data_IF_827152871278
#
_entry.id   IF_827152871278
#
_cell.length_a   1.000
_cell.length_b   1.000
_cell.length_c   1.000
_cell.angle_alpha   90.00
_cell.angle_beta   90.00
_cell.angle_gamma   90.00
#
_symmetry.space_group_name_H-M   'P 1'
#
loop_
_entity.id
_entity.type
_entity.pdbx_description
1 polymer ?
#
# COMPACT_ATOMS: atom_id res chain seq x y z
N UNK A 1 -7.26 32.61 -6.32
CA UNK A 1 -7.43 32.29 -7.41
C UNK A 1 -6.46 31.12 -7.93
N UNK A 2 -6.20 30.07 -8.69
CA UNK A 2 -5.96 29.08 -9.83
C UNK A 2 -5.16 29.91 -10.45
N UNK A 3 -3.67 30.37 -11.06
CA UNK A 3 -3.58 30.20 -12.35
C UNK A 3 -4.01 28.92 -13.39
N UNK A 4 -4.21 29.74 -14.71
CA UNK A 4 -4.78 29.08 -15.82
C UNK A 4 -3.61 28.30 -15.91
N UNK A 5 -3.64 26.61 -16.20
CA UNK A 5 -2.40 25.53 -16.73
C UNK A 5 -3.32 25.20 -18.56
N UNK A 6 -2.24 26.10 -18.54
CA UNK A 6 -3.22 25.27 -19.90
C UNK A 6 -2.17 24.18 -20.75
N UNK A 7 -1.26 23.41 -19.89
CA UNK A 7 -1.10 22.26 -20.28
C UNK A 7 -1.88 20.89 -19.77
N UNK A 8 -2.28 21.21 -18.12
CA UNK A 8 -3.06 20.38 -17.50
C UNK A 8 -4.52 21.41 -16.95
N UNK A 9 -4.86 21.45 -17.81
CA UNK A 9 -6.87 22.39 -17.46
C UNK A 9 -7.69 21.35 -16.45
N UNK A 10 -8.23 22.16 -15.81
CA UNK A 10 -9.15 21.26 -15.05
C UNK A 10 -10.58 20.70 -15.49
N UNK A 11 -11.25 21.53 -17.13
CA UNK A 11 -11.69 21.38 -17.35
C UNK A 11 -11.78 21.81 -18.92
N UNK A 12 -11.62 20.91 -20.10
CA UNK A 12 -11.04 21.07 -21.41
C UNK A 12 -12.99 20.89 -22.42
N UNK A 13 -12.89 22.12 -23.06
CA UNK A 13 -14.11 22.23 -23.28
C UNK A 13 -13.95 22.54 -25.06
N UNK A 14 -14.24 21.27 -25.47
CA UNK A 14 -13.92 21.25 -27.52
C UNK A 14 -15.38 21.31 -28.03
N UNK A 15 -15.11 22.61 -28.93
CA UNK A 15 -16.48 23.24 -29.68
C UNK A 15 -16.00 22.44 -31.29
N UNK A 16 -17.21 21.72 -31.99
CA UNK A 16 -17.23 21.78 -33.15
C UNK A 16 -18.33 22.83 -33.66
N UNK A 17 -17.52 24.00 -34.52
CA UNK A 17 -18.06 24.88 -35.08
C UNK A 17 -19.32 24.27 -36.09
N UNK A 18 -18.67 23.54 -37.25
CA UNK A 18 -19.52 22.86 -37.83
C UNK A 18 -20.98 21.90 -37.67
N UNK A 19 -20.52 20.78 -36.54
CA UNK A 19 -20.93 20.28 -36.18
C UNK A 19 -22.41 20.83 -34.63
N UNK A 20 -21.80 21.83 -34.52
CA UNK A 20 -22.75 22.22 -33.37
C UNK A 20 -22.31 21.20 -31.81
N UNK A 21 -21.62 20.30 -32.04
CA UNK A 21 -21.59 19.66 -30.89
C UNK A 21 -20.48 20.28 -29.82
N UNK A 22 -20.51 19.73 -28.59
CA UNK A 22 -20.14 20.28 -27.81
C UNK A 22 -19.70 19.18 -26.65
N UNK A 23 -18.13 18.94 -26.94
CA UNK A 23 -17.59 17.86 -25.51
C UNK A 23 -16.53 18.36 -24.71
N UNK A 24 -17.22 17.79 -23.65
CA UNK A 24 -16.76 18.46 -22.10
C UNK A 24 -16.43 17.31 -21.40
N UNK A 25 -14.86 17.55 -21.31
CA UNK A 25 -13.67 16.79 -20.82
C UNK A 25 -13.23 17.38 -19.57
N UNK A 26 -13.87 16.69 -18.50
CA UNK A 26 -13.26 16.83 -16.77
C UNK A 26 -11.92 16.07 -17.05
N UNK A 27 -10.59 16.58 -16.57
CA UNK A 27 -9.83 15.82 -16.11
C UNK A 27 -9.38 15.27 -14.60
N UNK A 28 -9.30 14.40 -14.35
CA UNK A 28 -9.02 13.69 -13.06
C UNK A 28 -8.79 14.75 -11.92
N UNK A 29 -9.42 14.34 -10.98
CA UNK A 29 -8.78 15.04 -9.55
C UNK A 29 -8.07 13.81 -8.61
N UNK A 30 -6.99 14.08 -7.77
CA UNK A 30 -6.73 13.43 -6.93
C UNK A 30 -6.82 13.65 -5.82
N UNK A 31 -7.08 12.35 -4.83
CA UNK A 31 -7.33 12.83 -3.03
C UNK A 31 -5.99 11.65 -2.34
N UNK A 32 -5.44 12.74 -1.93
CA UNK A 32 -4.06 11.42 -0.86
C UNK A 32 -5.04 11.42 1.04
N UNK A 33 -4.23 10.60 0.96
CA UNK A 33 -4.34 10.20 2.79
C UNK A 33 -3.59 9.49 3.29
N UNK A 34 -3.97 8.89 4.29
CA UNK A 34 -3.64 7.91 4.73
C UNK A 34 -4.39 7.08 5.74
N UNK A 35 -4.02 5.66 5.41
CA UNK A 35 -4.77 4.72 5.93
C UNK A 35 -4.54 3.53 7.02
N UNK A 36 -5.16 3.41 7.88
CA UNK A 36 -4.73 2.25 9.15
C UNK A 36 -5.66 1.51 8.70
N UNK A 37 -4.84 0.14 8.69
CA UNK A 37 -5.73 -1.60 8.75
C UNK A 37 -5.75 -2.09 10.09
N UNK A 38 -6.84 -1.69 10.93
CA UNK A 38 -7.08 -2.57 12.16
C UNK A 38 -7.52 -4.10 12.12
N UNK A 39 -7.94 -4.51 10.97
CA UNK A 39 -8.54 -5.76 11.17
C UNK A 39 -8.15 -6.46 9.83
N UNK A 40 -7.61 -7.58 10.30
CA UNK A 40 -7.22 -8.94 9.41
C UNK A 40 -8.40 -8.87 8.76
N UNK A 41 -8.21 -9.66 7.10
CA UNK A 41 -8.98 -10.37 6.41
C UNK A 41 -9.32 -9.78 5.20
N UNK A 42 -8.78 -8.07 5.50
CA UNK A 42 -9.40 -7.46 4.50
C UNK A 42 -8.47 -7.02 3.53
N UNK A 43 -8.28 -7.21 2.36
CA UNK A 43 -7.58 -6.70 1.41
C UNK A 43 -7.21 -5.66 0.96
N UNK A 44 -6.30 -5.01 0.61
CA UNK A 44 -5.70 -4.02 0.23
C UNK A 44 -6.72 -3.23 -0.70
N UNK A 45 -6.38 -3.85 -2.49
CA UNK A 45 -7.09 -3.76 -3.83
C UNK A 45 -8.55 -4.58 -3.25
N UNK A 46 -9.31 -4.22 -4.32
CA UNK A 46 -10.57 -5.03 -4.93
C UNK A 46 -9.82 -6.30 -5.97
N UNK A 47 -10.24 -7.15 -6.16
CA UNK A 47 -10.41 -8.43 -7.29
C UNK A 47 -11.18 -7.92 -8.29
N UNK A 48 -10.57 -8.09 -9.77
CA UNK A 48 -11.16 -8.49 -10.52
C UNK A 48 -12.77 -9.19 -10.52
N UNK A 49 -13.60 -8.29 -11.30
CA UNK A 49 -14.88 -8.84 -10.71
C UNK A 49 -14.94 -10.63 -11.50
N UNK A 50 -15.35 -11.63 -10.62
CA UNK A 50 -15.28 -12.90 -11.35
C UNK A 50 -16.50 -12.87 -12.83
N UNK A 51 -16.73 -11.98 -12.85
CA UNK A 51 -18.07 -12.42 -14.29
C UNK A 51 -17.60 -11.43 -15.54
N UNK A 52 -16.78 -10.24 -15.27
CA UNK A 52 -16.11 -9.65 -16.37
C UNK A 52 -14.81 -9.40 -16.84
N UNK A 53 -14.02 -9.92 -15.31
CA UNK A 53 -12.47 -10.09 -15.90
C UNK A 53 -11.72 -8.85 -15.31
N UNK A 54 -12.92 -7.73 -14.42
CA UNK A 54 -12.03 -6.31 -14.81
C UNK A 54 -12.97 -5.04 -15.70
N UNK A 55 -13.75 -6.08 -16.85
CA UNK A 55 -14.33 -5.26 -18.08
C UNK A 55 -15.40 -4.07 -17.50
N UNK A 56 -15.58 -4.17 -16.33
CA UNK A 56 -17.20 -3.38 -16.57
C UNK A 56 -18.53 -4.68 -16.69
N UNK A 57 -19.39 -4.64 -16.01
CA UNK A 57 -20.96 -5.39 -16.51
C UNK A 57 -21.88 -4.95 -14.91
N UNK A 58 -23.08 -5.50 -15.72
CA UNK A 58 -24.30 -4.81 -14.30
C UNK A 58 -24.18 -5.61 -13.27
N UNK A 59 -23.46 -6.61 -13.03
CA UNK A 59 -23.17 -7.56 -11.89
C UNK A 59 -22.48 -6.80 -10.82
N UNK A 60 -21.11 -6.28 -11.13
CA UNK A 60 -20.49 -5.05 -11.02
C UNK A 60 -20.88 -3.75 -10.66
N UNK A 61 -21.65 -2.92 -11.30
CA UNK A 61 -22.66 -2.08 -11.47
C UNK A 61 -21.38 -1.18 -12.19
N UNK A 62 -20.57 -1.89 -13.11
CA UNK A 62 -20.03 -1.34 -14.35
C UNK A 62 -18.35 -1.10 -13.73
N UNK A 63 -18.26 -1.34 -12.13
CA UNK A 63 -16.63 -0.89 -11.33
C UNK A 63 -15.39 -1.85 -12.30
N UNK A 64 -16.14 -3.12 -12.54
CA UNK A 64 -15.33 -4.12 -13.26
C UNK A 64 -14.72 -4.74 -11.64
N UNK A 65 -14.98 -4.77 -10.83
CA UNK A 65 -14.28 -4.46 -9.32
C UNK A 65 -15.42 -5.84 -8.85
N UNK A 66 -14.63 -6.67 -7.53
CA UNK A 66 -15.44 -7.45 -6.96
C UNK A 66 -15.63 -6.53 -6.03
N UNK A 67 -17.11 -6.68 -5.21
CA UNK A 67 -17.82 -5.74 -4.32
C UNK A 67 -17.48 -6.01 -3.00
N UNK A 68 -16.62 -6.97 -2.57
CA UNK A 68 -16.07 -7.29 -1.68
C UNK A 68 -14.94 -5.95 -0.59
N UNK A 69 -15.16 -5.52 0.83
CA UNK A 69 -14.85 -4.75 1.53
C UNK A 69 -13.28 -4.63 1.71
N UNK A 70 -12.67 -4.02 0.54
CA UNK A 70 -11.04 -3.52 0.19
C UNK A 70 -11.23 -2.00 1.00
N UNK A 71 -10.04 -2.67 0.97
CA UNK A 71 -9.91 -0.39 2.15
C UNK A 71 -9.80 0.52 0.44
N UNK A 72 -9.56 0.16 -0.69
CA UNK A 72 -9.38 0.92 -1.73
C UNK A 72 -11.23 0.85 -1.76
N UNK A 73 -12.34 -0.32 -1.53
CA UNK A 73 -13.29 0.03 -2.17
C UNK A 73 -14.13 0.35 -0.72
N UNK A 74 -14.01 0.70 0.41
CA UNK A 74 -14.02 1.49 1.20
C UNK A 74 -14.28 3.06 0.55
N UNK A 75 -12.93 3.86 0.67
CA UNK A 75 -12.65 5.18 0.43
C UNK A 75 -13.33 5.17 -1.13
N UNK A 76 -13.09 4.56 -2.22
CA UNK A 76 -13.42 4.91 -3.50
C UNK A 76 -14.91 5.39 -3.53
N UNK A 77 -15.39 4.53 -2.66
CA UNK A 77 -17.34 4.77 -2.30
C UNK A 77 -17.48 5.93 -2.05
N UNK A 78 -17.04 6.75 -1.31
CA UNK A 78 -17.56 7.36 -0.83
C UNK A 78 -16.72 9.10 -1.49
N UNK A 79 -15.75 8.55 -2.37
CA UNK A 79 -15.08 9.81 -3.00
C UNK A 79 -15.70 10.09 -4.29
N UNK A 80 -16.23 8.01 -5.07
CA UNK A 80 -17.04 8.63 -6.32
C UNK A 80 -18.47 9.15 -5.85
N UNK A 81 -19.00 9.00 -5.19
CA UNK A 81 -20.20 9.63 -4.49
C UNK A 81 -20.25 11.50 -4.04
N UNK A 82 -19.47 11.57 -3.55
CA UNK A 82 -19.05 13.04 -3.19
C UNK A 82 -18.79 13.53 -4.77
N UNK A 83 -18.08 13.05 -5.50
CA UNK A 83 -18.04 14.09 -6.45
C UNK A 83 -18.30 13.30 -8.10
N UNK A 84 -19.36 12.53 -8.15
CA UNK A 84 -20.06 12.09 -9.16
C UNK A 84 -19.32 11.47 -10.03
N UNK A 85 -17.80 11.16 -10.15
CA UNK A 85 -16.77 10.67 -11.25
C UNK A 85 -17.24 9.17 -11.49
N UNK A 86 -16.65 9.26 -12.88
CA UNK A 86 -17.22 7.60 -13.76
C UNK A 86 -16.07 6.41 -13.13
N UNK A 87 -14.88 6.33 -12.38
CA UNK A 87 -14.48 5.41 -12.28
C UNK A 87 -13.07 6.07 -11.26
N UNK A 88 -12.23 5.12 -10.60
CA UNK A 88 -11.40 5.66 -9.41
C UNK A 88 -10.12 5.17 -10.27
N UNK A 89 -8.57 5.22 -9.49
CA UNK A 89 -7.86 4.31 -9.57
C UNK A 89 -6.41 4.44 -7.99
N UNK A 90 -6.74 3.11 -7.49
CA UNK A 90 -5.85 3.39 -5.87
C UNK A 90 -4.90 2.81 -6.16
N UNK A 91 -3.55 3.97 -5.56
CA UNK A 91 -2.27 3.91 -5.22
C UNK A 91 -1.66 4.42 -3.85
N UNK A 92 -1.43 2.60 -3.43
CA UNK A 92 -0.86 3.03 -1.93
C UNK A 92 0.51 3.13 -1.82
N UNK A 93 1.45 3.31 -0.99
CA UNK A 93 2.96 3.65 -0.72
C UNK A 93 3.18 2.28 -0.22
N UNK A 94 2.50 1.45 -0.39
CA UNK A 94 3.26 -0.08 0.59
C UNK A 94 2.37 -1.09 -0.24
N UNK A 95 2.13 -2.38 -0.03
CA UNK A 95 1.29 -3.17 -0.06
C UNK A 95 1.46 -3.94 0.90
N UNK A 96 0.44 -4.33 1.32
CA UNK A 96 0.57 -5.09 3.04
C UNK A 96 -0.41 -6.16 2.45
N UNK A 97 0.20 -7.12 3.10
CA UNK A 97 -0.60 -9.05 2.85
C UNK A 97 -2.10 -8.65 3.72
N UNK A 98 -3.07 -9.51 3.09
CA UNK A 98 -4.29 -9.34 3.53
C UNK A 98 -4.92 -10.15 4.92
N UNK A 99 -3.76 -10.80 5.95
CA UNK A 99 -3.58 -11.18 7.19
C UNK A 99 -2.43 -10.32 7.77
N UNK A 100 -1.81 -9.30 7.05
CA UNK A 100 -1.20 -7.93 7.60
C UNK A 100 -1.83 -6.91 8.34
N UNK A 101 -1.87 -6.13 9.75
CA UNK A 101 -1.96 -5.15 10.05
C UNK A 101 -0.97 -3.88 9.57
N UNK A 102 -1.83 -2.85 9.58
CA UNK A 102 -0.85 -1.81 9.39
C UNK A 102 -1.17 -0.49 9.93
N UNK A 103 -0.40 -0.53 10.95
CA UNK A 103 -1.01 0.23 12.31
C UNK A 103 -0.12 1.68 12.00
N UNK A 104 0.52 2.09 13.34
CA UNK A 104 1.11 2.98 13.44
C UNK A 104 0.86 4.34 13.18
N UNK A 105 1.31 4.80 12.35
CA UNK A 105 1.23 6.29 11.32
C UNK A 105 0.38 5.58 9.97
N UNK A 106 -0.11 4.36 9.82
CA UNK A 106 -0.80 4.15 8.43
C UNK A 106 0.28 4.15 7.16
N UNK A 107 -0.58 3.70 6.18
CA UNK A 107 -0.11 3.50 4.83
C UNK A 107 -0.68 4.82 3.95
N UNK A 108 0.05 5.89 3.12
CA UNK A 108 0.11 6.92 2.32
C UNK A 108 -1.05 6.54 1.28
N UNK A 109 -1.81 6.40 0.85
CA UNK A 109 -2.42 6.52 -0.67
C UNK A 109 -3.03 7.62 -1.12
N UNK A 110 -2.89 7.62 -2.63
CA UNK A 110 -3.51 8.45 -3.48
C UNK A 110 -5.05 7.67 -4.61
N UNK A 111 -5.63 8.46 -4.28
CA UNK A 111 -7.02 8.06 -5.59
C UNK A 111 -6.98 9.19 -6.43
N UNK A 112 -7.15 8.30 -7.67
CA UNK A 112 -7.36 9.31 -8.96
C UNK A 112 -8.98 8.86 -9.35
N UNK A 113 -9.86 10.33 -9.46
CA UNK A 113 -11.11 10.12 -9.71
C UNK A 113 -10.93 10.53 -11.26
N UNK A 114 -11.61 9.66 -12.08
CA UNK A 114 -11.54 10.35 -13.55
C UNK A 114 -12.79 11.13 -13.54
N UNK A 115 -13.22 11.61 -14.06
CA UNK A 115 -14.05 12.82 -14.69
C UNK A 115 -15.18 13.14 -13.88
N UNK A 116 -14.78 13.88 -12.76
CA UNK A 116 -16.12 14.23 -11.68
C UNK A 116 -16.11 15.50 -12.21
N UNK A 117 -17.98 15.49 -11.43
CA UNK A 117 -18.53 16.69 -11.34
C UNK A 117 -18.66 17.06 -10.38
N UNK A 118 -18.03 17.20 -9.33
CA UNK A 118 -17.70 18.42 -8.38
C UNK A 118 -16.16 17.60 -8.26
N UNK A 119 -15.50 18.72 -8.49
CA UNK A 119 -14.20 18.81 -8.38
C UNK A 119 -13.59 19.22 -7.10
N UNK A 120 -14.53 19.86 -5.87
CA UNK A 120 -14.39 20.06 -5.03
C UNK A 120 -14.72 19.70 -3.87
N UNK A 121 -15.02 18.29 -3.46
CA UNK A 121 -15.84 18.07 -2.58
C UNK A 121 -15.39 18.44 -0.88
N UNK A 122 -16.53 18.46 0.00
CA UNK A 122 -15.72 18.48 1.30
C UNK A 122 -15.32 17.28 1.76
N UNK A 123 -13.64 17.25 1.69
CA UNK A 123 -12.93 16.07 2.10
C UNK A 123 -13.10 15.42 3.55
N UNK A 124 -13.23 16.28 4.58
CA UNK A 124 -13.59 16.33 5.86
C UNK A 124 -14.43 15.43 5.98
N UNK A 125 -15.81 15.75 5.62
CA UNK A 125 -17.06 15.21 5.53
C UNK A 125 -16.76 13.94 4.54
N UNK A 126 -16.02 13.24 3.76
CA UNK A 126 -15.88 12.35 3.11
C UNK A 126 -15.12 11.66 4.02
N UNK A 127 -14.14 12.07 4.83
CA UNK A 127 -13.19 11.14 5.76
C UNK A 127 -13.92 10.91 7.29
N UNK A 128 -15.27 10.97 7.67
CA UNK A 128 -16.18 11.15 8.30
C UNK A 128 -16.61 9.75 8.04
N UNK A 129 -16.80 9.83 6.29
CA UNK A 129 -17.95 9.30 6.08
C UNK A 129 -17.31 7.45 5.85
N UNK A 130 -16.32 7.40 5.50
CA UNK A 130 -15.46 6.69 5.08
C UNK A 130 -14.99 5.59 6.58
N UNK A 131 -14.56 6.50 8.03
CA UNK A 131 -14.32 6.33 8.98
C UNK A 131 -15.46 5.21 9.79
N UNK A 132 -16.93 6.02 9.49
CA UNK A 132 -17.94 5.17 9.71
C UNK A 132 -18.43 4.16 9.10
N UNK A 133 -18.33 3.86 7.86
CA UNK A 133 -18.51 2.75 7.11
C UNK A 133 -17.39 1.68 7.24
N UNK A 134 -16.29 2.21 7.63
CA UNK A 134 -15.05 1.28 8.08
C UNK A 134 -14.49 0.74 9.50
N UNK A 135 -15.57 1.51 10.48
CA UNK A 135 -15.62 1.28 11.60
C UNK A 135 -14.81 -0.02 12.18
N UNK A 136 -13.73 -0.01 13.11
CA UNK A 136 -13.29 -1.51 13.49
C UNK A 136 -12.21 -2.33 12.72
N UNK A 137 -12.51 -1.66 10.97
CA UNK A 137 -11.53 -2.02 10.14
C UNK A 137 -10.14 -1.23 9.62
N UNK A 138 -10.81 0.15 9.21
CA UNK A 138 -10.11 0.73 8.33
C UNK A 138 -10.03 2.20 9.26
N UNK A 139 -9.24 3.01 9.41
CA UNK A 139 -9.02 4.44 9.41
C UNK A 139 -8.15 5.32 8.75
N UNK A 140 -8.73 6.17 8.28
CA UNK A 140 -8.47 6.76 7.08
C UNK A 140 -8.27 8.78 7.78
N UNK A 141 -7.33 9.41 7.60
CA UNK A 141 -6.80 10.70 7.90
C UNK A 141 -6.03 11.45 6.67
N UNK A 142 -5.90 12.76 7.22
CA UNK A 142 -5.06 13.63 6.48
C UNK A 142 -5.51 13.78 5.22
N UNK A 143 -6.62 13.50 4.81
CA UNK A 143 -7.01 13.36 3.37
C UNK A 143 -6.68 15.47 2.66
N UNK A 144 -6.14 15.23 1.57
CA UNK A 144 -5.69 17.01 0.60
C UNK A 144 -5.98 16.32 -0.68
N UNK A 145 -6.73 17.27 -1.39
CA UNK A 145 -5.79 17.41 -2.68
C UNK A 145 -4.31 17.23 -3.03
N UNK A 146 -4.44 16.21 -3.93
CA UNK A 146 -2.87 16.00 -5.08
C UNK A 146 -2.98 16.25 -6.28
N UNK A 147 -1.86 15.97 -6.46
CA UNK A 147 -1.68 16.12 -8.10
C UNK A 147 -1.07 14.58 -8.84
N UNK A 148 -1.23 14.83 -10.08
CA UNK A 148 -0.39 13.44 -11.32
C UNK A 148 1.14 12.94 -10.77
N UNK A 149 1.49 14.22 -10.33
CA UNK A 149 3.12 14.26 -9.78
C UNK A 149 3.26 13.49 -8.01
N UNK A 150 2.57 13.86 -7.45
CA UNK A 150 2.28 12.88 -6.21
C UNK A 150 1.93 11.30 -6.65
N UNK A 151 0.98 10.91 -7.76
CA UNK A 151 1.03 9.61 -7.91
C UNK A 151 2.42 9.00 -8.62
N UNK A 152 3.37 10.08 -9.26
CA UNK A 152 4.66 9.31 -9.77
C UNK A 152 5.39 9.17 -8.52
N UNK A 153 5.36 10.30 -7.25
CA UNK A 153 5.98 10.19 -6.32
C UNK A 153 5.77 8.42 -5.54
N UNK A 154 4.63 8.14 -5.14
CA UNK A 154 4.23 7.53 -4.50
C UNK A 154 4.37 5.89 -5.53
N UNK A 155 4.09 5.83 -6.55
CA UNK A 155 4.83 4.81 -7.15
C UNK A 155 5.92 4.29 -7.46
N UNK A 156 6.75 5.26 -6.93
CA UNK A 156 8.49 5.20 -6.47
C UNK A 156 8.84 4.43 -4.86
N UNK A 157 7.33 3.65 -4.69
CA UNK A 157 7.37 3.31 -3.15
C UNK A 157 8.80 2.38 -2.94
N UNK A 158 9.28 1.70 -4.23
CA UNK A 158 10.28 0.76 -3.89
C UNK A 158 11.35 1.31 -3.30
N UNK A 159 12.08 2.67 -3.00
CA UNK A 159 12.56 3.53 -2.52
C UNK A 159 12.57 3.71 -1.12
N UNK A 160 10.99 3.84 -1.04
CA UNK A 160 10.94 4.12 0.54
C UNK A 160 11.01 3.70 1.25
N UNK A 161 11.15 3.95 2.81
CA UNK A 161 10.99 3.24 4.06
C UNK A 161 10.26 2.97 4.60
N UNK A 162 10.46 1.10 4.94
CA UNK A 162 8.83 0.33 5.26
C UNK A 162 9.11 0.18 7.04
N UNK A 163 8.30 -0.04 8.09
CA UNK A 163 8.85 -0.36 8.97
C UNK A 163 8.29 -1.27 9.86
N UNK A 164 8.49 -2.27 10.04
CA UNK A 164 7.64 -3.51 10.73
C UNK A 164 7.65 -4.23 11.71
N UNK A 165 6.66 -4.36 12.45
CA UNK A 165 6.69 -5.62 13.90
C UNK A 165 6.61 -6.81 13.23
N UNK A 166 7.02 -8.00 13.50
CA UNK A 166 7.15 -9.32 13.18
C UNK A 166 6.77 -10.11 14.21
N UNK A 167 5.81 -10.51 15.23
CA UNK A 167 6.43 -12.17 16.29
C UNK A 167 6.72 -13.24 15.65
N UNK A 168 7.97 -13.41 15.64
CA UNK A 168 8.94 -14.75 15.30
C UNK A 168 8.55 -15.92 16.09
N UNK A 169 8.45 -17.02 15.92
CA UNK A 169 8.86 -18.57 16.64
C UNK A 169 10.15 -19.13 15.81
N UNK A 170 11.00 -19.75 16.51
CA UNK A 170 11.33 -19.98 16.14
C UNK A 170 10.82 -22.10 16.46
N UNK A 171 11.90 -22.68 16.12
CA UNK A 171 11.45 -24.68 16.11
C UNK A 171 12.50 -24.70 17.83
N UNK A 172 13.18 -24.09 17.89
CA UNK A 172 14.14 -24.80 18.89
C UNK A 172 14.58 -23.18 19.88
N UNK A 173 14.80 -23.48 20.72
CA UNK A 173 15.40 -22.95 21.89
C UNK A 173 16.74 -21.66 21.19
N UNK A 174 16.74 -20.43 20.99
CA UNK A 174 18.01 -19.03 20.89
C UNK A 174 18.07 -18.61 21.89
N UNK A 175 19.23 -18.64 21.89
CA UNK A 175 20.26 -18.48 22.83
C UNK A 175 20.16 -16.75 22.94
N UNK A 176 20.04 -16.26 23.94
CA UNK A 176 19.47 -14.64 23.79
C UNK A 176 20.79 -13.70 22.99
N UNK A 177 22.36 -13.92 23.66
CA UNK A 177 23.40 -13.56 22.64
C UNK A 177 23.40 -13.66 20.85
N UNK A 178 22.96 -15.12 20.73
CA UNK A 178 22.99 -15.26 19.12
C UNK A 178 21.67 -14.48 18.31
N UNK A 179 20.58 -14.57 19.23
CA UNK A 179 20.05 -13.49 18.71
C UNK A 179 20.37 -12.18 18.24
N UNK A 180 21.05 -11.24 19.65
CA UNK A 180 21.20 -10.07 19.29
C UNK A 180 22.67 -9.92 18.00
N UNK A 181 23.45 -10.64 18.26
CA UNK A 181 24.57 -11.25 17.85
C UNK A 181 23.95 -11.02 15.51
N UNK A 182 22.59 -11.95 15.25
CA UNK A 182 22.33 -11.97 14.29
C UNK A 182 21.69 -10.40 14.09
N UNK A 183 20.98 -9.65 14.81
CA UNK A 183 20.45 -8.65 14.38
C UNK A 183 21.41 -7.42 13.71
N UNK A 184 22.87 -7.47 14.74
CA UNK A 184 23.69 -6.21 14.78
C UNK A 184 24.18 -6.70 13.45
N UNK A 185 24.29 -7.88 13.28
CA UNK A 185 25.01 -7.96 11.38
C UNK A 185 24.36 -8.09 10.45
N UNK A 186 23.09 -7.50 10.73
CA UNK A 186 22.25 -7.46 9.70
C UNK A 186 21.72 -5.81 9.41
N UNK A 187 21.97 -5.12 10.37
CA UNK A 187 22.35 -3.81 10.50
C UNK A 187 22.57 -3.41 9.48
N UNK A 188 21.67 -1.96 8.28
CA UNK A 188 22.89 -1.89 7.08
C UNK A 188 23.15 -3.12 6.37
N UNK A 189 22.45 -4.03 6.13
CA UNK A 189 22.71 -4.87 5.49
C UNK A 189 22.34 -4.76 4.09
N UNK A 190 22.78 -5.07 2.87
CA UNK A 190 22.49 -5.15 1.47
C UNK A 190 21.53 -6.66 1.49
N UNK A 191 20.59 -7.20 1.05
CA UNK A 191 20.05 -8.07 0.94
C UNK A 191 19.27 -8.11 -0.87
N UNK A 192 20.26 -9.39 -1.54
CA UNK A 192 19.92 -9.89 -2.92
C UNK A 192 18.79 -10.89 -2.84
N UNK A 193 18.19 -10.45 -4.08
CA UNK A 193 17.16 -11.07 -4.00
C UNK A 193 16.95 -11.62 -6.06
N UNK A 194 17.26 -12.84 -6.03
CA UNK A 194 17.58 -13.30 -7.54
C UNK A 194 15.91 -13.42 -7.94
N UNK A 195 16.16 -13.14 -9.15
CA UNK A 195 15.19 -12.99 -10.33
C UNK A 195 14.14 -14.10 -10.22
N UNK A 196 12.68 -14.03 -10.51
CA UNK A 196 12.06 -15.57 -10.61
C UNK A 196 11.70 -16.12 -12.01
N UNK A 197 11.50 -15.43 -13.02
CA UNK A 197 11.35 -15.38 -14.03
C UNK A 197 12.81 -15.56 -15.47
N UNK A 198 14.03 -15.25 -15.04
CA UNK A 198 15.29 -15.01 -15.65
C UNK A 198 15.32 -14.06 -16.98
N UNK A 199 14.78 -13.31 -16.55
CA UNK A 199 14.44 -11.91 -17.20
C UNK A 199 14.66 -10.64 -16.27
N UNK A 200 15.44 -9.90 -16.06
CA UNK A 200 16.34 -9.09 -15.11
C UNK A 200 16.97 -9.91 -14.28
N UNK A 201 18.12 -9.11 -14.13
CA UNK A 201 19.27 -9.21 -12.99
C UNK A 201 18.43 -9.22 -11.34
N UNK A 202 19.81 -9.57 -10.47
CA UNK A 202 19.51 -9.42 -8.84
C UNK A 202 18.81 -7.64 -8.60
N UNK A 203 17.70 -8.45 -7.75
CA UNK A 203 17.70 -6.63 -7.19
C UNK A 203 18.31 -6.70 -5.80
N UNK A 204 18.64 -5.75 -5.15
CA UNK A 204 19.32 -5.31 -4.07
C UNK A 204 18.46 -4.25 -2.82
N UNK A 205 18.08 -4.48 -2.03
CA UNK A 205 16.99 -4.26 -1.21
C UNK A 205 18.04 -3.61 0.00
N UNK A 206 18.23 -2.52 0.62
CA UNK A 206 18.67 -2.08 2.10
C UNK A 206 18.43 -2.21 3.21
N UNK A 207 18.63 -3.08 4.19
CA UNK A 207 18.03 -3.12 5.56
C UNK A 207 18.99 -1.92 6.05
N UNK A 208 17.59 -1.22 6.78
CA UNK A 208 18.43 0.11 7.35
C UNK A 208 18.67 -0.01 8.83
N UNK A 209 17.59 -0.67 9.19
CA UNK A 209 17.96 -0.98 11.11
C UNK A 209 16.98 -2.02 11.70
N UNK A 210 17.62 -2.78 12.45
CA UNK A 210 16.57 -3.95 12.90
C UNK A 210 17.02 -4.36 14.26
N UNK A 211 15.75 -4.68 14.96
CA UNK A 211 15.93 -4.92 16.50
C UNK A 211 15.33 -5.91 16.79
N UNK A 212 15.74 -7.09 18.09
CA UNK A 212 14.67 -8.06 18.67
C UNK A 212 14.57 -7.90 19.61
N UNK A 213 13.33 -8.28 20.59
CA UNK A 213 13.07 -8.06 21.90
C UNK A 213 12.95 -9.87 21.75
N UNK A 214 13.16 -10.89 22.97
CA UNK A 214 13.23 -12.20 23.13
C UNK A 214 11.39 -11.91 24.33
N UNK A 215 10.84 -12.87 24.14
CA UNK A 215 9.77 -12.49 24.81
C UNK A 215 9.59 -14.20 25.41
N UNK A 216 10.14 -15.26 24.74
CA UNK A 216 10.42 -16.34 25.79
C UNK A 216 11.63 -17.49 25.15
N UNK A 217 11.79 -18.07 25.51
CA UNK A 217 12.95 -18.85 24.53
C UNK A 217 13.05 -19.40 23.41
N UNK A 218 11.96 -19.14 22.59
CA UNK A 218 11.40 -19.30 21.33
C UNK A 218 10.48 -18.35 20.11
N UNK A 219 10.25 -17.54 21.03
CA UNK A 219 9.61 -16.54 20.48
C UNK A 219 10.16 -15.02 20.56
N UNK A 220 10.00 -14.34 19.80
CA UNK A 220 10.53 -12.99 20.06
C UNK A 220 9.96 -11.98 19.01
N UNK A 221 9.87 -11.00 19.53
CA UNK A 221 9.28 -9.06 18.24
C UNK A 221 10.44 -8.71 17.62
N UNK A 222 10.47 -8.83 16.38
CA UNK A 222 11.01 -8.12 15.63
C UNK A 222 11.05 -6.94 14.26
N UNK A 223 11.43 -5.90 15.27
CA UNK A 223 11.65 -5.17 14.29
C UNK A 223 12.18 -4.23 13.15
N UNK A 224 12.17 -4.35 11.77
CA UNK A 224 12.52 -4.21 10.81
C UNK A 224 12.38 -2.87 10.62
N UNK A 225 13.27 -1.50 9.94
CA UNK A 225 13.67 -0.67 9.10
C UNK A 225 13.93 -1.27 7.83
N UNK A 226 13.50 -1.47 6.73
CA UNK A 226 14.24 -2.01 5.32
C UNK A 226 13.07 -1.13 4.50
N UNK A 227 13.58 -1.09 2.97
CA UNK A 227 13.66 -0.50 1.65
C UNK A 227 12.22 -1.30 1.42
N UNK A 228 11.32 -0.25 0.49
CA UNK A 228 10.41 -0.86 0.19
C UNK A 228 10.14 -1.93 -0.68
N UNK A 229 9.25 -2.96 -1.04
CA UNK A 229 9.08 -4.06 -1.78
C UNK A 229 10.20 -5.26 -1.18
N UNK A 230 10.60 -5.38 0.30
CA UNK A 230 11.29 -6.32 0.40
C UNK A 230 10.14 -7.39 0.34
N UNK A 231 10.17 -8.85 0.22
CA UNK A 231 9.42 -9.87 1.13
C UNK A 231 10.16 -9.94 2.42
N UNK A 232 9.33 -9.52 3.27
CA UNK A 232 9.76 -9.27 4.80
C UNK A 232 9.74 -10.63 5.30
N UNK A 233 8.42 -11.20 5.30
CA UNK A 233 8.48 -12.88 5.29
C UNK A 233 9.18 -13.88 4.89
N UNK A 234 9.74 -13.91 3.47
CA UNK A 234 10.90 -14.45 2.95
C UNK A 234 12.26 -14.19 3.66
N UNK A 235 12.24 -12.88 3.83
CA UNK A 235 13.80 -12.32 4.36
C UNK A 235 13.71 -13.04 5.99
N UNK A 236 12.70 -13.21 6.34
CA UNK A 236 12.72 -13.88 8.29
C UNK A 236 12.83 -15.35 8.19
N UNK A 237 12.12 -16.17 7.45
CA UNK A 237 11.93 -17.08 6.99
C UNK A 237 12.55 -18.29 6.58
N UNK A 238 13.59 -17.73 5.57
CA UNK A 238 14.45 -17.90 4.37
C UNK A 238 13.52 -18.98 3.88
N UNK A 239 12.19 -18.98 3.69
CA UNK A 239 11.43 -19.96 2.71
C UNK A 239 11.80 -19.84 0.98
N UNK A 240 12.44 -18.93 0.52
CA UNK A 240 12.97 -18.33 -0.65
C UNK A 240 14.38 -18.21 -0.80
N UNK A 241 14.72 -19.61 -1.86
CA UNK A 241 16.21 -19.51 -1.98
C UNK A 241 16.54 -18.81 -2.57
N UNK A 242 16.02 -17.63 -3.16
CA UNK A 242 16.30 -16.76 -3.87
C UNK A 242 17.03 -15.26 -3.33
N UNK A 243 17.43 -14.89 -2.28
CA UNK A 243 17.18 -14.35 -0.94
C UNK A 243 18.53 -14.32 -0.15
N UNK A 244 19.45 -13.58 -0.39
CA UNK A 244 20.59 -13.76 0.60
C UNK A 244 21.56 -11.82 1.32
N UNK A 245 21.68 -12.53 2.25
CA UNK A 245 21.24 -13.06 3.31
C UNK A 245 19.77 -12.94 4.09
N UNK A 246 19.58 -14.42 4.58
CA UNK A 246 18.40 -14.13 4.89
C UNK A 246 18.58 -14.40 7.05
N UNK A 247 17.29 -13.62 7.72
CA UNK A 247 17.17 -13.92 9.01
C UNK A 247 17.67 -15.22 9.82
N UNK A 248 16.62 -15.82 9.24
CA UNK A 248 17.04 -17.74 9.34
C UNK A 248 18.29 -18.15 9.07
N UNK A 249 19.05 -17.93 8.14
CA UNK A 249 20.25 -18.67 7.90
C UNK A 249 21.17 -18.11 8.72
N UNK A 250 21.68 -16.68 8.76
CA UNK A 250 22.48 -16.13 9.44
C UNK A 250 22.12 -16.52 11.24
N UNK A 251 20.94 -16.36 11.59
CA UNK A 251 20.53 -17.05 12.98
C UNK A 251 20.72 -18.19 13.14
N UNK A 252 20.76 -19.82 12.21
CA UNK A 252 20.55 -20.63 11.97
C UNK A 252 20.01 -21.67 12.88
N UNK A 253 18.47 -20.84 12.60
CA UNK A 253 17.29 -21.61 13.06
C UNK A 253 15.99 -21.73 11.96
N UNK A 254 14.79 -22.43 12.07
CA UNK A 254 13.59 -22.38 11.35
C UNK A 254 12.80 -21.43 12.01
N UNK A 255 12.80 -20.87 11.44
CA UNK A 255 11.55 -19.74 11.67
C UNK A 255 9.91 -19.65 11.29
N UNK A 256 9.19 -18.96 11.90
CA UNK A 256 7.69 -19.02 11.11
C UNK A 256 7.46 -17.48 11.89
N UNK A 257 6.64 -16.87 11.09
CA UNK A 257 5.92 -15.35 11.38
C UNK A 257 4.58 -15.98 11.83
N UNK A 258 4.27 -15.36 13.01
CA UNK A 258 2.90 -15.90 13.53
C UNK A 258 2.37 -14.57 13.47
N UNK A 259 3.21 -13.35 13.33
CA UNK A 259 1.96 -12.03 12.55
C UNK A 259 3.40 -11.24 12.10
N UNK A 260 2.68 -10.40 11.16
CA UNK A 260 3.68 -9.17 10.46
C UNK A 260 2.85 -7.88 10.29
N UNK A 261 3.06 -6.75 10.96
CA UNK A 261 2.50 -5.64 11.23
C UNK A 261 3.54 -4.41 10.25
N UNK A 262 2.87 -3.46 9.28
CA UNK A 262 3.59 -2.70 8.69
C UNK A 262 3.08 -1.26 9.80
N UNK A 263 3.71 -0.60 10.32
CA UNK A 263 3.48 0.22 11.35
C UNK A 263 4.13 1.62 10.61
N UNK A 264 4.93 1.54 9.91
CA UNK A 264 5.00 3.19 8.87
C UNK A 264 5.68 3.45 7.41
N UNK A 265 5.08 3.90 7.21
CA UNK A 265 6.23 3.98 5.60
C UNK A 265 6.33 5.34 5.64
N UNK A 266 7.80 5.41 5.81
CA UNK A 266 8.74 6.87 5.51
C UNK A 266 8.48 7.45 4.33
N UNK A 267 7.74 8.50 4.22
CA UNK A 267 7.77 9.54 2.68
C UNK A 267 9.00 10.55 3.54
N UNK A 268 9.75 10.66 2.41
CA UNK A 268 11.14 11.70 2.77
C UNK A 268 10.32 12.98 2.10
#
# INVERSE_FOLDING_TARGET
DKELDHRNPDLMILVNPFSKEIEINSNPIYVKGRYRKLKEGIPQTSRPCSFCGGKGCEKCLETGKHRTDSIEALIARELLKATGGEGESFHAAAAEGTYALATGKGVPFIVEIRKPKNRFPDLSSIEREVNLAGKDMVAIFDLSFASRNDVKRIKQSLRLKEFYEILVEAEEEIDTGRLQGTVEALKKAQIRVESSRGKGGPRIFSLYDARARSLDPRTFELHLLCQGGLNVRAFVTGEEDRMEPTFSKILGRRLKCLRIDLLDVLMD
#
